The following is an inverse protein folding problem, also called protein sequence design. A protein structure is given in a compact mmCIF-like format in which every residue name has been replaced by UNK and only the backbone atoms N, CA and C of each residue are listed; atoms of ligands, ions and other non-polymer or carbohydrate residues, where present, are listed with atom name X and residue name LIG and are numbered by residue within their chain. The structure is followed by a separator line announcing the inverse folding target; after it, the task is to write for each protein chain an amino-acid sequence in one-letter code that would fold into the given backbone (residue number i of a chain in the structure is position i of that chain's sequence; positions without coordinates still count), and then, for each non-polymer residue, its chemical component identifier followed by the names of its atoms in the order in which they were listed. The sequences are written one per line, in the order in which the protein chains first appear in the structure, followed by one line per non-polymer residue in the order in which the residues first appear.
data_IF_492133012909
#
_entry.id   IF_492133012909
#
_cell.length_a   1.000
_cell.length_b   1.000
_cell.length_c   1.000
_cell.angle_alpha   90.00
_cell.angle_beta   90.00
_cell.angle_gamma   90.00
#
_symmetry.space_group_name_H-M   'P 1'
#
loop_
_entity.id
_entity.type
_entity.pdbx_description
1 polymer ?
#
# COMPACT_ATOMS: atom_id res chain seq x y z
N UNK A 1 29.50 50.35 18.34
CA UNK A 1 28.91 49.68 16.91
C UNK A 1 29.33 48.54 17.07
N UNK A 2 29.66 47.58 18.24
CA UNK A 2 30.08 46.58 18.67
C UNK A 2 28.65 45.33 19.18
N UNK A 3 27.77 46.19 19.05
CA UNK A 3 26.61 45.36 19.97
C UNK A 3 25.57 45.06 18.94
N UNK A 4 25.54 45.79 18.22
CA UNK A 4 24.63 45.85 16.83
C UNK A 4 24.89 44.01 15.98
N UNK A 5 26.21 43.86 16.04
CA UNK A 5 26.26 42.89 15.22
C UNK A 5 26.40 41.40 16.00
N UNK A 6 26.23 42.16 17.17
CA UNK A 6 26.03 40.53 17.88
C UNK A 6 24.50 39.76 18.07
N UNK A 7 23.71 40.90 18.13
CA UNK A 7 22.50 40.33 17.89
C UNK A 7 21.77 40.02 16.67
N UNK A 8 22.52 40.32 15.43
CA UNK A 8 22.08 39.99 14.28
C UNK A 8 22.44 38.67 13.95
N UNK A 9 23.34 38.38 14.81
CA UNK A 9 23.92 36.94 14.79
C UNK A 9 23.34 35.62 15.73
N UNK A 10 22.57 36.71 16.95
CA UNK A 10 21.87 35.71 17.58
C UNK A 10 20.49 35.14 16.53
N UNK A 11 19.87 36.55 15.91
CA UNK A 11 18.69 36.71 15.21
C UNK A 11 18.69 35.49 13.79
N UNK A 12 20.09 35.69 12.93
CA UNK A 12 20.62 34.60 12.05
C UNK A 12 20.48 33.29 12.89
N UNK A 13 20.81 32.71 13.68
CA UNK A 13 21.05 31.49 14.51
C UNK A 13 19.99 30.70 14.73
N UNK A 14 18.93 31.93 15.64
CA UNK A 14 17.46 31.57 15.84
C UNK A 14 16.45 31.82 14.45
N UNK A 15 16.97 31.91 13.58
CA UNK A 15 16.43 31.61 12.03
C UNK A 15 16.84 30.37 11.73
N UNK A 16 17.97 29.89 11.44
CA UNK A 16 18.26 28.63 11.26
C UNK A 16 18.18 27.52 11.40
N UNK A 17 17.77 27.48 13.34
CA UNK A 17 17.01 26.69 13.78
C UNK A 17 16.14 26.12 13.30
N UNK A 18 15.12 26.97 13.52
CA UNK A 18 13.17 27.32 12.68
C UNK A 18 13.37 26.82 11.53
N UNK A 19 13.73 26.80 10.72
CA UNK A 19 14.05 26.20 9.26
C UNK A 19 14.88 24.68 8.99
N UNK A 20 15.83 23.97 10.37
CA UNK A 20 15.96 23.43 10.13
C UNK A 20 15.27 22.22 10.95
N UNK A 21 14.52 22.68 11.87
CA UNK A 21 12.94 22.14 12.56
C UNK A 21 11.89 21.78 11.71
N UNK A 22 11.36 22.89 11.11
CA UNK A 22 10.18 22.55 9.73
C UNK A 22 10.75 21.51 8.77
N UNK A 23 12.07 21.41 8.73
CA UNK A 23 12.42 20.61 7.64
C UNK A 23 11.73 19.11 7.81
N UNK A 24 12.25 18.71 9.16
CA UNK A 24 11.63 17.15 9.62
C UNK A 24 10.55 16.93 10.24
N UNK A 25 9.62 18.00 9.86
CA UNK A 25 8.11 18.02 10.43
C UNK A 25 7.55 17.20 8.97
N UNK A 26 8.48 17.84 7.43
CA UNK A 26 7.77 17.47 6.53
C UNK A 26 7.86 16.40 5.50
N UNK A 27 8.26 15.55 6.54
CA UNK A 27 8.39 13.83 5.89
C UNK A 27 7.16 13.27 5.93
N UNK A 28 6.93 13.29 4.50
CA UNK A 28 5.08 12.91 4.17
C UNK A 28 5.20 11.19 5.17
N UNK A 29 4.56 11.46 5.36
CA UNK A 29 4.48 10.08 5.58
C UNK A 29 3.29 8.94 4.50
N UNK A 30 4.47 7.73 3.82
CA UNK A 30 3.61 7.20 2.66
C UNK A 30 2.55 6.68 3.35
N UNK A 31 1.43 7.04 3.13
CA UNK A 31 0.09 6.53 3.51
C UNK A 31 0.16 5.29 2.65
N UNK A 32 0.32 4.06 3.05
CA UNK A 32 -0.27 3.29 1.67
C UNK A 32 -2.11 3.11 1.70
N UNK A 33 -2.23 3.68 0.15
CA UNK A 33 -2.98 3.37 0.17
C UNK A 33 -3.79 2.17 -0.46
N UNK A 34 -5.22 2.21 0.28
CA UNK A 34 -5.63 0.62 0.52
C UNK A 34 -6.26 -0.01 -0.73
N UNK A 35 -5.60 -0.56 -1.76
CA UNK A 35 -5.65 -1.36 -3.01
C UNK A 35 -6.80 -2.62 -2.80
N UNK A 36 -7.27 -2.52 -3.22
CA UNK A 36 -8.61 -3.55 -3.31
C UNK A 36 -8.40 -4.77 -4.90
N UNK A 37 -8.59 -5.54 -4.98
CA UNK A 37 -8.68 -6.81 -6.06
C UNK A 37 -10.72 -7.00 -5.97
N UNK A 38 -10.73 -6.75 -7.38
CA UNK A 38 -11.86 -7.21 -7.61
C UNK A 38 -12.37 -8.43 -7.97
N UNK A 39 -13.11 -9.73 -7.89
CA UNK A 39 -13.60 -10.87 -8.94
C UNK A 39 -14.04 -10.55 -9.64
N UNK A 40 -14.13 -10.13 -10.94
CA UNK A 40 -15.35 -10.39 -11.89
C UNK A 40 -15.72 -11.28 -12.28
N UNK A 41 -15.21 -12.49 -12.18
CA UNK A 41 -15.56 -13.98 -12.68
C UNK A 41 -14.37 -14.80 -12.06
N UNK A 42 -15.42 -15.96 -11.99
CA UNK A 42 -14.57 -17.26 -11.35
C UNK A 42 -16.25 -18.57 -11.39
N UNK A 43 -15.64 -19.69 -12.07
CA UNK A 43 -16.80 -20.58 -12.54
C UNK A 43 -17.45 -21.47 -11.02
N UNK A 44 -16.46 -21.20 -10.32
CA UNK A 44 -16.71 -21.95 -8.55
C UNK A 44 -15.85 -21.37 -7.97
N UNK A 45 -16.73 -20.97 -6.79
CA UNK A 45 -15.84 -20.38 -5.60
C UNK A 45 -15.83 -21.16 -4.11
N UNK A 46 -14.74 -21.63 -3.14
CA UNK A 46 -14.95 -22.66 -2.49
C UNK A 46 -14.51 -21.90 -0.94
N UNK A 47 -14.85 -21.49 0.03
CA UNK A 47 -14.26 -21.46 1.04
C UNK A 47 -14.30 -22.13 2.41
N UNK A 48 -14.10 -22.99 2.65
CA UNK A 48 -13.80 -24.00 3.93
C UNK A 48 -13.28 -22.95 5.12
N UNK A 49 -14.31 -22.77 5.70
CA UNK A 49 -14.01 -21.61 6.90
C UNK A 49 -13.63 -22.67 7.85
N UNK A 50 -14.09 -24.02 7.89
CA UNK A 50 -13.63 -25.21 8.80
C UNK A 50 -12.30 -25.90 8.99
N UNK A 51 -11.94 -25.90 7.51
CA UNK A 51 -11.29 -26.68 7.40
C UNK A 51 -9.91 -25.64 7.08
N UNK A 52 -9.88 -24.55 6.47
CA UNK A 52 -9.00 -23.24 5.99
C UNK A 52 -9.56 -22.10 5.84
N UNK A 53 -9.67 -21.33 7.57
CA UNK A 53 -10.56 -20.01 7.58
C UNK A 53 -9.79 -18.95 6.58
N UNK A 54 -8.29 -18.97 6.29
CA UNK A 54 -7.89 -18.09 5.58
C UNK A 54 -7.48 -18.09 4.10
N UNK A 55 -8.45 -19.05 3.50
CA UNK A 55 -8.55 -19.29 2.49
C UNK A 55 -9.31 -19.47 1.25
N UNK A 56 -9.69 -18.52 0.22
CA UNK A 56 -10.71 -18.50 -0.70
C UNK A 56 -10.26 -19.24 -2.16
N UNK A 57 -10.86 -20.34 -2.53
CA UNK A 57 -10.46 -21.27 -3.82
C UNK A 57 -11.37 -20.37 -5.01
N UNK A 58 -11.11 -19.94 -5.71
CA UNK A 58 -11.21 -20.07 -7.35
C UNK A 58 -11.42 -20.55 -8.44
N UNK A 59 -11.97 -21.33 -9.19
CA UNK A 59 -11.90 -22.39 -10.42
C UNK A 59 -12.57 -22.06 -11.45
N UNK A 60 -12.06 -21.85 -12.26
CA UNK A 60 -12.40 -21.77 -13.50
C UNK A 60 -12.81 -20.31 -14.17
N UNK A 61 -12.17 -20.06 -15.50
CA UNK A 61 -12.18 -18.56 -15.89
C UNK A 61 -12.04 -17.59 -14.95
N UNK A 62 -11.44 -17.46 -14.35
CA UNK A 62 -11.08 -16.57 -13.33
C UNK A 62 -10.39 -15.14 -13.65
N UNK A 63 -11.30 -14.17 -13.57
CA UNK A 63 -11.02 -12.79 -14.02
C UNK A 63 -10.59 -12.20 -12.70
N UNK A 64 -9.93 -11.41 -12.45
CA UNK A 64 -9.25 -10.46 -11.11
C UNK A 64 -9.25 -8.81 -11.60
N UNK A 65 -9.90 -7.88 -11.10
CA UNK A 65 -9.34 -6.28 -11.49
C UNK A 65 -8.89 -5.58 -10.31
N UNK A 66 -7.21 -5.42 -10.86
CA UNK A 66 -6.84 -4.26 -9.70
C UNK A 66 -6.59 -3.03 -10.34
N UNK A 67 -7.07 -1.95 -10.21
CA UNK A 67 -7.60 -0.55 -10.30
C UNK A 67 -7.90 -0.55 -12.14
N UNK A 68 -6.86 -0.67 -12.84
CA UNK A 68 -7.23 -0.37 -14.25
C UNK A 68 -6.63 -1.38 -15.12
N UNK A 69 -6.02 -2.69 -14.18
CA UNK A 69 -5.38 -3.82 -14.93
C UNK A 69 -6.45 -4.94 -14.49
N UNK A 70 -6.25 -5.65 -15.58
CA UNK A 70 -7.16 -7.15 -15.33
C UNK A 70 -6.26 -8.06 -15.32
N UNK A 71 -6.81 -9.70 -14.87
CA UNK A 71 -5.54 -10.81 -14.69
C UNK A 71 -6.29 -11.96 -14.98
N UNK A 72 -6.18 -12.50 -16.09
CA UNK A 72 -6.67 -14.18 -16.38
C UNK A 72 -6.12 -14.90 -15.66
N UNK A 73 -6.77 -16.37 -15.51
CA UNK A 73 -5.89 -17.45 -15.05
C UNK A 73 -7.15 -18.47 -14.75
N UNK A 74 -6.68 -19.78 -14.65
CA UNK A 74 -7.14 -21.02 -14.67
C UNK A 74 -8.10 -21.01 -13.10
N UNK A 75 -7.07 -20.98 -12.06
CA UNK A 75 -7.74 -20.81 -10.67
C UNK A 75 -6.73 -19.86 -9.91
N UNK A 76 -7.18 -19.91 -8.88
CA UNK A 76 -6.89 -18.64 -7.95
C UNK A 76 -6.96 -19.25 -6.38
N UNK A 77 -6.14 -18.81 -5.56
CA UNK A 77 -6.06 -18.41 -4.15
C UNK A 77 -5.97 -17.26 -3.25
N UNK A 78 -7.04 -16.99 -2.76
CA UNK A 78 -6.94 -15.41 -2.11
C UNK A 78 -6.84 -15.81 -0.49
N UNK A 79 -5.66 -15.48 -0.37
CA UNK A 79 -5.29 -15.20 1.26
C UNK A 79 -5.89 -14.10 2.21
N UNK A 80 -6.71 -14.46 2.84
CA UNK A 80 -7.00 -13.03 3.70
C UNK A 80 -5.72 -12.65 4.70
N UNK A 81 -5.29 -13.39 5.47
CA UNK A 81 -4.22 -13.45 6.38
C UNK A 81 -3.21 -12.50 5.81
N UNK A 82 -2.51 -12.76 5.07
CA UNK A 82 -1.50 -12.30 3.99
C UNK A 82 -2.27 -11.07 2.90
N UNK A 83 -3.40 -10.98 2.57
CA UNK A 83 -3.87 -10.21 1.76
C UNK A 83 -3.20 -10.36 0.28
N UNK A 84 -2.69 -11.96 -0.21
CA UNK A 84 -2.16 -12.40 -1.03
C UNK A 84 -3.00 -12.89 -2.31
N UNK A 85 -2.68 -12.96 -3.13
CA UNK A 85 -3.39 -13.61 -4.39
C UNK A 85 -2.66 -14.44 -5.38
N UNK A 86 -2.39 -16.21 -5.15
CA UNK A 86 -1.84 -16.90 -5.81
C UNK A 86 -2.84 -17.33 -6.95
N UNK A 87 -2.33 -16.84 -8.47
CA UNK A 87 -3.08 -17.54 -9.71
C UNK A 87 -2.52 -18.70 -10.26
N UNK A 88 -3.00 -19.55 -10.67
CA UNK A 88 -2.55 -20.63 -11.24
C UNK A 88 -3.04 -21.29 -12.69
N UNK A 89 -2.49 -21.74 -13.90
CA UNK A 89 -2.90 -21.82 -15.02
C UNK A 89 -3.29 -20.41 -16.01
N UNK A 90 -2.54 -20.99 -17.24
CA UNK A 90 -2.49 -19.80 -18.31
C UNK A 90 -2.87 -18.19 -17.57
N UNK A 91 -1.84 -17.80 -16.69
CA UNK A 91 -1.94 -16.56 -16.09
C UNK A 91 -1.82 -15.08 -17.09
N UNK A 92 -2.72 -14.21 -17.48
CA UNK A 92 -2.18 -13.22 -18.39
C UNK A 92 -3.00 -12.17 -17.85
#
# INVERSE_FOLDING_TARGET
MLKEKRTYSFLLAGVLCLFTVCFVIAQEVKTEKKRWVDLLHADTGQADKLFRPDVQVLIGSVKLRHDSMYMYCDSALIYEKTNSVEAFGNVR
#
